data_IF_872443261591
#
_entry.id   IF_872443261591
#
_cell.length_a   1.000
_cell.length_b   1.000
_cell.length_c   1.000
_cell.angle_alpha   90.00
_cell.angle_beta   90.00
_cell.angle_gamma   90.00
#
_symmetry.space_group_name_H-M   'P 1'
#
loop_
_entity.id
_entity.type
_entity.pdbx_description
1 polymer ?
#
# COMPACT_ATOMS: atom_id res chain seq x y z
N UNK A 1 -33.97 -31.74 -15.32
CA UNK A 1 -33.98 -30.44 -15.46
C UNK A 1 -33.92 -30.55 -13.72
N UNK A 2 -32.90 -30.18 -12.89
CA UNK A 2 -33.09 -29.65 -11.51
C UNK A 2 -31.73 -28.94 -11.64
N UNK A 3 -32.59 -27.31 -11.25
CA UNK A 3 -31.84 -26.58 -11.18
C UNK A 3 -30.93 -26.46 -9.71
N UNK A 4 -29.35 -26.58 -9.84
CA UNK A 4 -28.39 -26.16 -8.20
C UNK A 4 -28.58 -24.69 -8.77
N UNK A 5 -29.25 -24.06 -7.70
CA UNK A 5 -29.09 -22.32 -6.86
C UNK A 5 -28.20 -22.83 -5.92
N UNK A 6 -26.73 -22.46 -6.13
CA UNK A 6 -25.59 -22.45 -5.23
C UNK A 6 -26.26 -21.00 -4.86
N UNK A 7 -26.42 -20.23 -3.15
CA UNK A 7 -26.69 -19.11 -3.16
C UNK A 7 -25.19 -18.22 -3.35
N UNK A 8 -25.99 -16.61 -3.81
CA UNK A 8 -24.69 -16.26 -3.52
C UNK A 8 -23.47 -16.64 -2.79
N UNK A 9 -22.06 -16.74 -3.27
CA UNK A 9 -21.00 -16.50 -2.39
C UNK A 9 -21.52 -15.44 -1.54
N UNK A 10 -22.01 -15.01 -0.12
CA UNK A 10 -21.28 -13.81 0.31
C UNK A 10 -20.09 -13.83 0.93
N UNK A 11 -19.64 -12.62 0.38
CA UNK A 11 -18.21 -12.44 0.57
C UNK A 11 -17.88 -12.02 2.12
N UNK A 12 -17.17 -13.07 3.08
CA UNK A 12 -17.03 -13.27 4.12
C UNK A 12 -16.12 -11.92 4.61
N UNK A 13 -15.80 -11.60 5.74
CA UNK A 13 -15.07 -10.51 5.61
C UNK A 13 -13.86 -11.04 5.92
N UNK A 14 -13.43 -12.31 5.73
CA UNK A 14 -12.07 -13.38 5.58
C UNK A 14 -11.89 -13.12 3.98
N UNK A 15 -12.70 -12.67 3.01
CA UNK A 15 -12.47 -12.77 1.66
C UNK A 15 -11.78 -11.84 1.33
N UNK A 16 -11.55 -10.83 2.23
CA UNK A 16 -11.19 -9.36 1.39
C UNK A 16 -9.53 -9.06 1.98
N UNK A 17 -9.22 -10.12 2.62
CA UNK A 17 -7.38 -10.01 3.10
C UNK A 17 -7.03 -10.95 1.61
N UNK A 18 -6.10 -10.22 0.87
CA UNK A 18 -5.10 -10.77 -0.19
C UNK A 18 -4.36 -11.47 1.43
N UNK A 19 -3.90 -12.76 1.47
CA UNK A 19 -3.63 -14.25 2.24
C UNK A 19 -1.90 -13.79 2.90
N UNK A 20 -1.80 -12.42 2.58
CA UNK A 20 -0.19 -11.85 3.49
C UNK A 20 -0.22 -11.65 5.09
N UNK A 21 -0.38 -12.58 5.80
CA UNK A 21 -0.29 -12.16 7.16
C UNK A 21 0.95 -11.59 7.47
N UNK A 22 1.03 -11.30 8.64
CA UNK A 22 2.87 -10.97 8.71
C UNK A 22 3.41 -11.91 9.42
N UNK A 23 4.88 -12.55 9.01
CA UNK A 23 4.96 -14.20 8.82
C UNK A 23 5.60 -14.21 10.44
N UNK A 24 6.72 -14.95 10.53
CA UNK A 24 7.89 -15.06 12.21
C UNK A 24 8.90 -13.77 11.44
N UNK A 25 9.05 -12.85 12.47
CA UNK A 25 10.41 -12.33 12.23
C UNK A 25 11.75 -12.72 12.08
N UNK A 26 12.45 -12.55 11.25
CA UNK A 26 14.12 -12.56 11.53
C UNK A 26 14.81 -11.44 12.08
N UNK A 27 14.35 -11.35 13.47
CA UNK A 27 14.83 -10.02 13.84
C UNK A 27 13.93 -8.48 13.41
N UNK A 28 14.89 -7.43 13.52
CA UNK A 28 14.45 -6.05 12.96
C UNK A 28 14.78 -5.72 11.66
N UNK A 29 14.30 -5.42 10.81
CA UNK A 29 14.43 -5.37 9.43
C UNK A 29 13.90 -3.49 9.10
N UNK A 30 14.57 -3.54 8.37
CA UNK A 30 13.88 -1.85 7.21
C UNK A 30 12.91 -2.28 6.32
N UNK A 31 11.88 -0.84 6.53
CA UNK A 31 11.01 -0.69 5.48
C UNK A 31 10.65 0.67 5.08
N UNK A 32 10.48 0.67 3.69
CA UNK A 32 10.31 2.33 3.18
C UNK A 32 8.64 2.68 3.40
N UNK A 33 8.85 4.07 4.09
CA UNK A 33 7.10 4.07 4.01
C UNK A 33 7.32 5.38 3.37
N UNK A 34 6.43 5.79 2.59
CA UNK A 34 5.70 6.75 1.71
C UNK A 34 4.51 7.76 2.29
N UNK A 35 4.90 8.98 2.93
CA UNK A 35 3.47 9.53 2.81
C UNK A 35 2.94 10.26 1.94
N UNK A 36 1.47 10.72 2.41
CA UNK A 36 0.92 11.24 1.57
C UNK A 36 1.34 13.00 0.93
N UNK A 37 2.53 13.58 1.47
CA UNK A 37 2.92 14.30 1.48
C UNK A 37 4.61 14.32 0.37
N UNK A 38 4.27 13.34 0.08
CA UNK A 38 5.18 11.94 -0.57
C UNK A 38 7.07 12.35 -0.05
N UNK A 39 6.96 12.50 1.34
CA UNK A 39 8.25 12.29 2.29
C UNK A 39 8.15 10.38 1.95
N UNK A 40 9.61 10.14 2.18
CA UNK A 40 10.20 8.96 1.30
C UNK A 40 11.12 8.78 3.11
N UNK A 41 10.81 8.29 4.03
CA UNK A 41 11.06 7.55 5.31
C UNK A 41 11.40 5.88 5.52
N UNK A 42 12.61 5.99 5.95
CA UNK A 42 13.18 4.21 6.14
C UNK A 42 12.43 4.27 7.78
N UNK A 43 12.14 3.31 7.94
CA UNK A 43 11.57 2.63 9.17
C UNK A 43 11.68 1.49 9.63
N UNK A 44 12.42 0.79 11.37
CA UNK A 44 12.83 0.01 11.40
C UNK A 44 11.40 -0.88 11.88
N UNK A 45 11.49 -1.88 11.02
CA UNK A 45 10.21 -3.11 11.24
C UNK A 45 10.95 -4.02 12.06
N UNK A 46 10.23 -3.54 13.21
CA UNK A 46 10.38 -4.34 14.44
C UNK A 46 9.42 -5.55 14.87
N UNK A 47 9.30 -6.68 15.45
CA UNK A 47 8.67 -7.47 15.31
C UNK A 47 8.01 -7.14 16.88
N UNK A 48 6.64 -7.27 16.81
CA UNK A 48 5.60 -7.55 18.29
C UNK A 48 6.42 -9.23 18.65
N UNK A 49 6.02 -9.11 20.55
CA UNK A 49 6.54 -10.39 21.34
C UNK A 49 5.98 -11.63 20.43
N UNK A 50 4.83 -11.49 19.88
CA UNK A 50 4.77 -12.80 18.94
C UNK A 50 5.27 -13.01 17.96
N UNK A 51 6.47 -12.06 17.43
CA UNK A 51 7.58 -12.21 16.12
C UNK A 51 6.87 -12.03 15.31
N UNK A 52 5.71 -11.23 15.12
CA UNK A 52 4.94 -10.24 13.82
C UNK A 52 5.20 -9.12 13.62
N UNK A 53 5.05 -8.69 12.31
CA UNK A 53 5.56 -7.24 12.33
C UNK A 53 4.03 -6.54 12.00
N UNK A 54 2.58 -6.78 12.15
CA UNK A 54 1.29 -6.38 12.21
C UNK A 54 0.99 -4.99 13.09
N UNK A 55 1.65 -5.39 14.22
CA UNK A 55 1.92 -3.52 15.41
C UNK A 55 2.50 -2.62 14.53
N UNK A 56 3.73 -2.97 13.95
CA UNK A 56 5.31 -2.31 13.22
C UNK A 56 3.93 -1.56 12.18
N UNK A 57 3.79 -2.06 11.47
CA UNK A 57 3.12 -2.15 9.96
C UNK A 57 2.14 -0.55 10.31
N UNK A 58 1.15 -1.02 11.07
CA UNK A 58 -0.66 -0.37 11.73
C UNK A 58 0.22 0.87 12.20
N UNK A 59 1.20 0.91 13.10
CA UNK A 59 1.88 2.45 13.55
C UNK A 59 2.57 2.67 12.49
N UNK A 60 3.54 2.48 11.16
CA UNK A 60 3.26 3.37 10.57
C UNK A 60 2.68 3.68 9.74
N UNK A 61 1.65 3.32 9.29
CA UNK A 61 0.60 3.78 8.15
C UNK A 61 -0.28 4.25 8.84
N UNK A 62 -0.50 4.36 10.51
CA UNK A 62 -1.26 4.89 11.13
C UNK A 62 -2.72 4.00 10.83
N UNK A 63 -3.09 3.26 10.63
CA UNK A 63 -4.23 2.33 10.34
C UNK A 63 -4.60 1.05 11.63
N UNK A 64 -5.83 0.78 11.53
CA UNK A 64 -6.25 -0.11 12.11
C UNK A 64 -6.57 -1.37 11.54
N UNK A 65 -6.69 -1.30 10.31
CA UNK A 65 -6.87 -2.66 9.10
C UNK A 65 -6.29 -2.11 8.14
N UNK A 66 -5.36 -2.88 7.57
CA UNK A 66 -4.58 -2.21 6.32
C UNK A 66 -4.96 -3.47 5.41
N UNK A 67 -4.57 -3.12 3.63
CA UNK A 67 -4.45 -4.05 2.36
C UNK A 67 -3.06 -4.50 2.12
N UNK A 68 -2.73 -5.28 1.42
CA UNK A 68 -1.54 -5.74 0.88
C UNK A 68 -1.62 -5.84 -0.72
N UNK A 69 -1.12 -5.47 -1.24
CA UNK A 69 -0.83 -5.48 -2.62
C UNK A 69 0.66 -6.06 -2.72
N UNK A 70 1.19 -6.48 -3.76
CA UNK A 70 2.16 -7.28 -4.04
C UNK A 70 2.96 -6.19 -4.69
N UNK A 71 4.10 -5.44 -4.73
CA UNK A 71 4.63 -4.75 -5.81
C UNK A 71 5.52 -5.83 -6.95
N UNK A 72 6.32 -6.47 -5.81
CA UNK A 72 7.12 -7.63 -6.68
C UNK A 72 6.51 -9.02 -6.30
N UNK A 73 7.31 -9.73 -6.31
CA UNK A 73 7.48 -11.17 -6.04
C UNK A 73 8.15 -11.19 -4.86
N UNK A 74 8.62 -10.69 -4.39
CA UNK A 74 9.72 -10.30 -3.20
C UNK A 74 9.36 -8.99 -2.29
N UNK A 75 8.48 -8.26 -2.72
CA UNK A 75 7.86 -6.94 -2.09
C UNK A 75 6.73 -6.73 -1.70
N UNK A 76 6.55 -6.56 -0.94
CA UNK A 76 5.08 -6.14 -0.80
C UNK A 76 4.59 -4.63 -0.30
N UNK A 77 3.50 -3.82 -0.83
CA UNK A 77 2.77 -2.57 -0.49
C UNK A 77 1.68 -2.56 0.65
N UNK A 78 2.01 -2.37 1.80
CA UNK A 78 1.16 -2.01 2.52
C UNK A 78 0.28 -0.80 2.73
N UNK A 79 -1.01 -0.49 2.50
CA UNK A 79 -2.06 0.40 3.03
C UNK A 79 -2.76 0.35 3.53
N UNK A 80 -3.76 1.53 4.23
CA UNK A 80 -4.95 1.79 5.23
C UNK A 80 -5.89 1.13 4.71
N UNK A 81 -6.44 0.56 4.86
CA UNK A 81 -7.91 -0.09 4.55
C UNK A 81 -9.32 0.59 4.58
N UNK A 82 -8.37 1.15 6.15
CA UNK A 82 -9.97 2.29 6.34
C UNK A 82 -9.97 3.47 5.99
N UNK A 83 -8.92 3.82 4.84
CA UNK A 83 -8.62 5.08 4.54
C UNK A 83 -8.84 5.32 3.21
N UNK A 84 -10.17 4.82 2.65
CA UNK A 84 -10.60 4.96 1.30
C UNK A 84 -11.65 6.33 1.68
N UNK A 85 -11.14 7.46 1.07
CA UNK A 85 -12.38 8.73 0.58
C UNK A 85 -13.70 8.58 -0.07
N UNK A 86 -14.72 9.73 0.51
CA UNK A 86 -15.69 9.60 0.07
C UNK A 86 -15.30 10.04 -1.61
N UNK A 87 -15.10 9.21 -2.35
CA UNK A 87 -15.07 9.34 -4.28
C UNK A 87 -16.23 10.88 -3.89
N UNK A 88 -17.24 11.00 -3.72
CA UNK A 88 -17.89 12.28 -3.86
C UNK A 88 -17.55 13.27 -3.49
N UNK A 89 -16.77 13.08 -2.73
CA UNK A 89 -16.12 14.49 -1.55
C UNK A 89 -14.59 14.50 -2.46
N UNK A 90 -14.38 15.44 -3.17
CA UNK A 90 -13.20 16.07 -4.25
C UNK A 90 -12.20 16.63 -3.03
N UNK A 91 -12.72 16.95 -2.34
CA UNK A 91 -11.25 17.21 -1.20
C UNK A 91 -10.72 16.19 -0.14
N UNK A 92 -11.77 15.44 -0.15
CA UNK A 92 -11.28 14.47 0.67
C UNK A 92 -10.31 13.46 -0.06
N UNK A 93 -10.58 13.25 -1.35
CA UNK A 93 -9.92 12.67 -2.35
C UNK A 93 -8.37 13.38 -2.64
N UNK A 94 -8.44 14.67 -2.45
CA UNK A 94 -6.95 15.54 -2.80
C UNK A 94 -6.35 15.16 -1.74
N UNK A 95 -6.97 15.22 -0.56
CA UNK A 95 -6.08 15.27 0.82
C UNK A 95 -5.32 13.95 0.79
N UNK A 96 -6.42 12.85 0.94
CA UNK A 96 -5.39 11.59 1.16
C UNK A 96 -4.85 10.82 -0.16
N UNK A 97 -4.72 11.67 -1.31
CA UNK A 97 -4.21 10.57 -2.00
C UNK A 97 -2.60 10.46 -2.18
N UNK A 98 -1.85 9.60 -2.18
CA UNK A 98 -0.75 9.36 -2.23
C UNK A 98 -0.07 9.03 -3.59
N UNK A 99 0.12 9.83 -4.66
CA UNK A 99 0.61 9.77 -5.69
C UNK A 99 1.43 9.46 -5.71
N UNK A 100 3.10 9.47 -4.76
CA UNK A 100 3.81 8.89 -5.15
C UNK A 100 3.88 7.48 -5.24
N UNK A 101 3.10 6.66 -3.63
CA UNK A 101 2.83 5.82 -3.51
C UNK A 101 2.36 4.46 -4.88
N UNK A 102 1.26 5.34 -5.25
CA UNK A 102 0.65 5.01 -6.67
C UNK A 102 1.41 4.69 -7.51
N UNK A 103 2.41 5.79 -8.05
CA UNK A 103 3.26 5.76 -9.07
C UNK A 103 4.49 5.02 -9.24
N UNK A 104 4.99 4.81 -7.61
CA UNK A 104 6.18 3.78 -7.31
C UNK A 104 5.80 2.11 -8.17
N UNK A 105 4.07 2.11 -7.07
CA UNK A 105 3.77 0.90 -7.29
C UNK A 105 3.52 0.85 -8.99
N UNK A 106 3.57 1.52 -9.71
CA UNK A 106 3.12 1.79 -11.22
C UNK A 106 4.39 0.96 -11.96
N UNK A 107 5.58 1.22 -11.46
CA UNK A 107 6.88 0.88 -11.99
C UNK A 107 6.55 -0.44 -11.99
N UNK A 108 6.23 -1.56 -11.12
CA UNK A 108 6.51 -2.89 -10.93
C UNK A 108 5.22 -3.38 -11.79
N UNK A 109 4.18 -3.53 -11.65
CA UNK A 109 2.76 -3.87 -12.15
C UNK A 109 2.19 -2.89 -12.52
N UNK A 110 1.06 -3.14 -13.27
CA UNK A 110 -0.03 -2.41 -13.77
C UNK A 110 -1.20 -1.93 -12.27
N UNK A 111 -1.37 -0.61 -12.24
CA UNK A 111 -2.53 -0.56 -11.21
C UNK A 111 -3.79 -0.20 -12.35
N UNK A 112 -4.93 -0.57 -11.08
CA UNK A 112 -6.33 -0.48 -11.13
C UNK A 112 -6.88 0.64 -10.64
N UNK A 113 -6.29 0.98 -9.83
CA UNK A 113 -6.94 2.31 -9.16
C UNK A 113 -5.80 2.92 -7.90
N UNK A 114 -6.02 4.22 -7.69
CA UNK A 114 -5.02 5.28 -7.28
C UNK A 114 -5.30 4.40 -5.58
N UNK A 115 -3.74 4.64 -5.14
CA UNK A 115 -3.47 4.66 -3.58
C UNK A 115 -3.94 6.20 -2.46
N UNK A 116 -4.62 5.53 -2.00
CA UNK A 116 -4.80 6.68 -0.58
C UNK A 116 -3.76 6.54 0.31
N UNK A 117 -3.68 7.43 1.99
CA UNK A 117 -3.13 7.16 3.04
C UNK A 117 -1.71 7.11 3.08
N UNK A 118 -0.89 6.82 4.12
CA UNK A 118 0.53 6.49 3.88
C UNK A 118 0.71 5.20 3.44
N UNK A 119 1.57 4.90 2.85
CA UNK A 119 1.99 3.37 2.17
C UNK A 119 3.27 2.86 2.75
N UNK A 120 3.05 1.52 2.83
CA UNK A 120 4.83 1.04 3.75
C UNK A 120 5.40 -0.13 2.81
N UNK A 121 6.23 -0.30 2.31
CA UNK A 121 6.67 -1.22 1.32
C UNK A 121 7.81 -1.97 2.54
N UNK A 122 7.97 -3.31 2.38
CA UNK A 122 8.37 -4.17 3.08
C UNK A 122 8.99 -5.45 2.21
N UNK A 123 10.14 -6.57 2.78
CA UNK A 123 10.40 -7.67 2.02
C UNK A 123 9.69 -8.31 1.95
N UNK A 124 9.45 -9.29 1.21
CA UNK A 124 9.04 -10.84 1.75
C UNK A 124 9.93 -11.76 1.04
N UNK A 125 10.18 -13.01 2.21
CA UNK A 125 10.54 -13.83 1.74
C UNK A 125 9.79 -15.14 2.00
N UNK A 126 9.52 -16.04 1.36
CA UNK A 126 8.39 -16.78 0.97
C UNK A 126 6.98 -16.42 1.49
N UNK A 127 6.34 -16.46 2.01
CA UNK A 127 4.91 -16.23 1.99
C UNK A 127 4.62 -15.16 3.30
N UNK A 128 5.76 -14.75 3.42
CA UNK A 128 6.01 -13.98 5.05
C UNK A 128 7.10 -12.51 4.58
N UNK A 129 6.06 -11.69 5.39
CA UNK A 129 6.99 -10.49 5.63
C UNK A 129 8.04 -10.06 6.00
N UNK A 130 9.09 -9.53 5.57
CA UNK A 130 10.16 -9.89 5.74
C UNK A 130 10.64 -8.48 5.82
N UNK A 131 11.80 -7.80 6.42
CA UNK A 131 12.53 -6.43 5.80
C UNK A 131 12.94 -6.52 4.14
N UNK A 132 13.21 -5.12 4.02
CA UNK A 132 13.96 -4.96 2.80
C UNK A 132 15.22 -5.36 2.86
N UNK A 133 16.03 -6.12 1.80
CA UNK A 133 17.24 -6.16 1.90
C UNK A 133 18.14 -4.88 1.54
N UNK A 134 19.28 -4.84 1.48
CA UNK A 134 19.65 -3.71 0.88
C UNK A 134 19.36 -3.37 -0.06
N UNK A 135 19.83 -4.37 -1.34
CA UNK A 135 19.14 -3.92 -2.52
C UNK A 135 18.17 -3.16 -2.61
N UNK A 136 16.81 -4.04 -2.38
CA UNK A 136 15.68 -4.05 -2.19
C UNK A 136 15.24 -2.29 -1.99
N UNK A 137 15.91 -1.98 -0.61
CA UNK A 137 15.92 -0.28 -0.20
C UNK A 137 16.63 0.48 -0.98
N UNK A 138 17.80 0.27 -1.37
CA UNK A 138 18.12 0.99 -2.24
C UNK A 138 17.38 1.24 -3.85
N UNK A 139 16.94 0.75 -4.36
CA UNK A 139 16.13 0.58 -5.81
C UNK A 139 14.66 1.12 -4.85
N UNK A 140 14.30 1.01 -4.34
CA UNK A 140 12.69 1.66 -3.99
C UNK A 140 12.79 2.83 -3.67
N UNK A 141 14.17 3.44 -2.65
CA UNK A 141 14.36 4.77 -2.73
C UNK A 141 14.37 5.27 -3.26
N UNK A 142 15.64 4.93 -4.60
CA UNK A 142 16.37 6.01 -5.65
C UNK A 142 14.91 5.75 -7.14
N UNK A 143 14.17 4.77 -6.91
CA UNK A 143 12.91 5.05 -7.85
C UNK A 143 11.53 5.88 -7.49
N UNK A 144 11.77 5.98 -6.11
CA UNK A 144 10.65 6.76 -5.44
C UNK A 144 11.40 8.28 -5.38
N UNK A 145 12.82 8.66 -5.37
CA UNK A 145 13.55 10.03 -5.28
C UNK A 145 13.17 10.24 -7.02
N UNK A 146 13.63 9.11 -7.55
CA UNK A 146 13.34 9.90 -9.93
C UNK A 146 12.01 10.27 -9.75
N UNK A 147 10.93 9.93 -8.70
CA UNK A 147 9.45 10.38 -9.53
C UNK A 147 9.70 11.61 -8.71
N UNK A 148 9.82 11.58 -7.10
CA UNK A 148 9.93 13.44 -6.42
C UNK A 148 10.88 14.33 -7.23
N UNK A 149 11.41 13.64 -7.90
CA UNK A 149 12.49 14.95 -8.89
C UNK A 149 11.90 15.31 -10.27
N UNK A 150 10.75 15.00 -10.48
CA UNK A 150 9.82 15.35 -11.15
C UNK A 150 8.12 16.02 -10.73
N UNK A 151 8.49 16.83 -9.60
CA UNK A 151 6.79 17.39 -9.25
C UNK A 151 5.87 17.51 -9.72
N UNK A 152 6.21 18.10 -11.16
CA UNK A 152 4.94 18.19 -12.19
C UNK A 152 4.62 17.00 -12.81
N UNK A 153 4.70 15.48 -12.32
CA UNK A 153 3.91 14.07 -12.34
C UNK A 153 3.27 13.93 -11.42
N UNK A 154 3.83 13.89 -10.19
CA UNK A 154 2.90 14.31 -8.99
C UNK A 154 1.74 14.96 -9.47
N UNK A 155 1.56 16.62 -9.85
CA UNK A 155 0.91 17.17 -9.60
C UNK A 155 -0.48 16.68 -10.58
N UNK A 156 0.02 16.28 -12.22
CA UNK A 156 -0.57 16.04 -13.40
C UNK A 156 -1.31 14.75 -12.96
N UNK A 157 -0.65 14.02 -12.47
CA UNK A 157 -1.54 12.65 -11.70
C UNK A 157 -2.58 13.25 -10.83
N UNK A 158 -2.28 13.83 -9.68
CA UNK A 158 -3.35 14.58 -8.53
C UNK A 158 -4.33 15.14 -9.38
N UNK A 159 -4.49 16.04 -10.23
CA UNK A 159 -5.42 16.61 -10.82
C UNK A 159 -6.19 15.60 -11.53
N UNK A 160 -5.61 14.69 -12.37
CA UNK A 160 -6.37 13.58 -13.31
C UNK A 160 -7.23 12.89 -12.27
N UNK A 161 -6.46 12.40 -11.04
CA UNK A 161 -7.82 11.53 -10.37
C UNK A 161 -8.62 12.48 -9.43
N UNK A 162 -8.24 13.81 -9.48
CA UNK A 162 -9.20 15.20 -8.78
C UNK A 162 -10.67 15.10 -9.83
N UNK A 163 -9.96 15.11 -11.35
CA UNK A 163 -11.32 15.33 -12.03
C UNK A 163 -12.02 13.91 -12.76
N UNK A 164 -10.92 12.94 -12.31
CA UNK A 164 -12.08 11.63 -12.60
C UNK A 164 -13.22 11.39 -11.58
N UNK A 165 -13.08 11.64 -10.40
CA UNK A 165 -13.45 11.84 -8.89
C UNK A 165 -14.76 13.22 -9.00
N UNK A 166 -14.53 14.00 -9.82
CA UNK A 166 -15.37 15.59 -9.64
C UNK A 166 -16.35 14.38 -10.79
N UNK A 167 -16.26 14.01 -11.97
CA UNK A 167 -16.92 13.27 -12.80
C UNK A 167 -17.93 12.34 -12.18
N UNK A 168 -17.72 11.85 -11.81
CA UNK A 168 -18.53 10.43 -10.68
C UNK A 168 -20.23 11.65 -9.51
N UNK A 169 -19.38 12.60 -9.77
CA UNK A 169 -20.69 13.11 -8.80
C UNK A 169 -22.42 13.83 -9.55
#
# INVERSE_FOLDING_TARGET
MMINTQPAHVLRADDINSDHAPGVAVGVGQALRIGIDANIDVIDLTPSDTGTFGVTIRAAIGCRLYAVVDATEHIDMWTDDEGLPDFSDVEMVAGTLNPLATLLLAQYRPIHQPYFGAALFTGRRDEHTAGLNPMQLADLRARAEAITARPQQLEAFRQCVIAAAARQR
#
